data_IF_799396702219
#
_entry.id   IF_799396702219
#
_cell.length_a   1.000
_cell.length_b   1.000
_cell.length_c   1.000
_cell.angle_alpha   90.00
_cell.angle_beta   90.00
_cell.angle_gamma   90.00
#
_symmetry.space_group_name_H-M   'P 1'
#
loop_
_entity.id
_entity.type
_entity.pdbx_description
1 polymer ?
#
# COMPACT_ATOMS: atom_id res chain seq x y z
N UNK A 1 -17.24 -2.19 -2.53
CA UNK A 1 -16.21 -1.30 -3.67
C UNK A 1 -16.46 -2.51 -4.87
N UNK A 2 -16.57 -1.81 -6.06
CA UNK A 2 -15.94 -2.23 -7.48
C UNK A 2 -15.03 -1.66 -8.22
N UNK A 3 -13.74 -2.27 -8.77
CA UNK A 3 -12.69 -1.70 -9.48
C UNK A 3 -13.15 -1.86 -11.09
N UNK A 4 -12.82 -1.08 -11.03
CA UNK A 4 -12.84 -0.83 -12.68
C UNK A 4 -11.80 -0.75 -13.68
N UNK A 5 -11.82 -1.73 -14.78
CA UNK A 5 -10.62 -1.86 -15.41
C UNK A 5 -10.28 -0.60 -16.05
N UNK A 6 -11.34 0.24 -16.50
CA UNK A 6 -11.50 1.30 -17.87
C UNK A 6 -10.53 2.64 -17.07
N UNK A 7 -11.09 2.59 -15.82
CA UNK A 7 -10.36 3.79 -14.68
C UNK A 7 -9.16 3.70 -14.18
N UNK A 8 -8.69 2.04 -14.11
CA UNK A 8 -7.63 1.71 -13.72
C UNK A 8 -6.27 1.60 -14.45
N UNK A 9 -6.80 1.24 -15.60
CA UNK A 9 -5.79 0.38 -16.27
C UNK A 9 -5.34 -1.28 -16.35
N UNK A 10 -5.39 -1.18 -15.13
CA UNK A 10 -5.90 -3.15 -14.82
C UNK A 10 -6.48 -2.86 -13.13
N UNK A 11 -6.92 -4.41 -13.54
CA UNK A 11 -7.54 -4.47 -11.69
C UNK A 11 -6.38 -4.34 -10.79
N UNK A 12 -6.70 -4.06 -9.78
CA UNK A 12 -5.59 -4.07 -8.77
C UNK A 12 -4.97 -5.95 -7.94
N UNK A 13 -3.95 -6.17 -7.68
CA UNK A 13 -3.73 -7.26 -7.15
C UNK A 13 -3.60 -7.14 -5.26
N UNK A 14 -3.68 -6.19 -5.09
CA UNK A 14 -4.04 -6.17 -3.80
C UNK A 14 -4.89 -4.83 -3.34
N UNK A 15 -5.76 -5.41 -2.43
CA UNK A 15 -7.07 -4.38 -2.12
C UNK A 15 -7.42 -4.55 -1.03
N UNK A 16 -7.96 -3.61 -0.20
CA UNK A 16 -8.45 -3.97 1.39
C UNK A 16 -8.81 -2.36 1.82
N UNK A 17 -10.01 -2.34 2.85
CA UNK A 17 -10.53 -0.85 3.42
C UNK A 17 -9.85 -1.44 5.17
N UNK A 18 -10.30 -0.32 5.72
CA UNK A 18 -10.66 0.30 7.38
C UNK A 18 -11.89 -0.23 7.51
N UNK A 19 -12.36 -0.88 8.19
CA UNK A 19 -13.56 -0.42 8.82
C UNK A 19 -13.45 -0.37 10.47
N UNK A 20 -14.23 0.45 10.63
CA UNK A 20 -13.81 1.47 12.01
C UNK A 20 -15.40 1.15 12.92
N UNK A 21 -16.54 0.79 12.58
CA UNK A 21 -17.97 0.76 13.72
C UNK A 21 -18.80 0.06 12.51
N UNK A 22 -20.15 -0.12 13.41
CA UNK A 22 -20.54 -0.89 12.92
C UNK A 22 -21.64 -1.87 14.19
N UNK A 23 -22.60 -2.85 13.98
CA UNK A 23 -22.68 -4.05 14.20
C UNK A 23 -23.32 -5.31 13.79
N UNK A 24 -23.02 -6.55 14.73
CA UNK A 24 -23.21 -7.86 14.66
C UNK A 24 -21.60 -8.44 14.01
N UNK A 25 -22.08 -9.62 13.48
CA UNK A 25 -20.98 -10.32 12.61
C UNK A 25 -20.73 -9.53 11.73
N UNK A 26 -19.53 -9.77 11.30
CA UNK A 26 -18.82 -8.88 10.38
C UNK A 26 -17.75 -9.65 9.31
N UNK A 27 -18.52 -9.90 8.03
CA UNK A 27 -17.67 -10.52 6.65
C UNK A 27 -17.42 -10.18 5.88
N UNK A 28 -15.88 -10.35 5.34
CA UNK A 28 -15.37 -9.43 4.40
C UNK A 28 -15.05 -10.42 3.08
N UNK A 29 -15.24 -10.58 2.24
CA UNK A 29 -15.08 -11.47 0.43
C UNK A 29 -14.81 -9.99 -0.45
N UNK A 30 -13.83 -11.19 -1.14
CA UNK A 30 -13.09 -10.86 -2.03
C UNK A 30 -13.31 -11.31 -3.64
N UNK A 31 -13.69 -10.79 -4.98
CA UNK A 31 -13.46 -11.81 -6.08
C UNK A 31 -12.79 -11.06 -6.41
N UNK A 32 -12.43 -12.50 -7.70
CA UNK A 32 -11.13 -12.19 -9.02
C UNK A 32 -11.77 -11.42 -9.95
N UNK A 33 -10.86 -11.51 -11.16
CA UNK A 33 -11.39 -11.03 -12.57
C UNK A 33 -12.54 -11.41 -13.31
N UNK A 34 -13.17 -12.39 -12.79
CA UNK A 34 -14.26 -12.85 -13.17
C UNK A 34 -15.20 -13.39 -12.33
N UNK A 35 -15.50 -12.47 -11.52
CA UNK A 35 -16.44 -12.50 -10.46
C UNK A 35 -16.71 -13.56 -9.64
N UNK A 36 -15.62 -14.45 -9.32
CA UNK A 36 -15.50 -15.84 -8.87
C UNK A 36 -15.02 -15.19 -7.35
N UNK A 37 -15.51 -15.74 -5.99
CA UNK A 37 -15.33 -15.61 -4.61
C UNK A 37 -13.86 -16.06 -4.88
N UNK A 38 -12.95 -15.05 -3.74
CA UNK A 38 -11.64 -15.05 -3.54
C UNK A 38 -11.65 -16.29 -1.77
N UNK A 39 -12.56 -15.93 -1.46
CA UNK A 39 -12.90 -16.50 0.19
C UNK A 39 -13.64 -15.53 1.05
N UNK A 40 -14.32 -15.75 1.94
CA UNK A 40 -15.23 -15.08 3.10
C UNK A 40 -13.72 -15.29 4.64
N UNK A 41 -13.84 -13.91 4.82
CA UNK A 41 -13.37 -13.95 6.17
C UNK A 41 -14.94 -13.71 7.57
N UNK A 42 -14.97 -14.46 8.59
CA UNK A 42 -15.95 -14.13 9.40
C UNK A 42 -15.33 -13.38 10.64
N UNK A 43 -15.85 -11.87 11.21
CA UNK A 43 -14.97 -11.72 12.22
C UNK A 43 -16.62 -10.95 13.55
N UNK A 44 -15.90 -11.33 14.64
CA UNK A 44 -16.87 -10.68 15.94
C UNK A 44 -15.73 -9.50 16.56
N UNK A 45 -15.87 -8.33 16.34
CA UNK A 45 -15.15 -7.44 17.05
C UNK A 45 -15.66 -5.94 16.91
N UNK A 46 -16.99 -6.23 16.31
CA UNK A 46 -17.93 -4.69 16.69
C UNK A 46 -18.01 -4.80 18.39
N UNK A 47 -18.19 -3.48 18.76
CA UNK A 47 -18.35 -3.48 20.76
C UNK A 47 -19.36 -2.90 21.24
N UNK A 48 -20.21 -1.93 19.72
CA UNK A 48 -21.51 -1.46 19.66
C UNK A 48 -21.20 0.02 20.62
N UNK A 49 -20.02 0.50 20.55
CA UNK A 49 -20.05 2.02 20.44
C UNK A 49 -19.40 2.73 19.49
N UNK A 50 -20.47 4.27 19.32
CA UNK A 50 -20.34 4.81 18.52
C UNK A 50 -19.96 6.48 18.51
N UNK A 51 -18.81 6.46 19.79
CA UNK A 51 -18.62 6.95 20.18
C UNK A 51 -17.24 7.64 20.04
N UNK A 52 -16.79 6.77 18.73
CA UNK A 52 -15.13 7.70 18.46
C UNK A 52 -14.08 6.91 18.61
N UNK A 53 -14.45 5.47 19.25
CA UNK A 53 -13.40 4.10 19.49
C UNK A 53 -12.94 4.06 18.88
N UNK A 54 -11.48 2.98 18.52
CA UNK A 54 -10.94 2.45 17.84
C UNK A 54 -10.52 1.07 18.29
N UNK A 55 -10.71 0.69 19.23
CA UNK A 55 -10.44 -0.59 20.18
C UNK A 55 -10.77 -2.12 18.78
N UNK A 56 -11.85 -1.96 18.26
CA UNK A 56 -12.61 -2.38 17.09
C UNK A 56 -12.27 -2.01 15.95
N UNK A 57 -11.58 -1.22 15.34
CA UNK A 57 -10.82 -0.64 14.20
C UNK A 57 -9.84 -1.84 13.66
N UNK A 58 -10.14 -2.25 12.29
CA UNK A 58 -9.79 -3.19 11.69
C UNK A 58 -9.51 -3.14 10.38
N UNK A 59 -8.19 -3.66 9.67
CA UNK A 59 -7.88 -3.69 7.77
C UNK A 59 -8.75 -4.97 7.33
N UNK A 60 -9.06 -5.13 6.76
CA UNK A 60 -9.16 -5.91 5.95
C UNK A 60 -9.19 -6.37 4.26
N UNK A 61 -8.11 -6.98 3.90
CA UNK A 61 -7.18 -7.13 2.80
C UNK A 61 -7.06 -8.39 2.19
N UNK A 62 -7.15 -8.46 0.81
CA UNK A 62 -6.93 -9.40 -0.30
C UNK A 62 -6.23 -9.42 -0.67
N UNK A 63 -4.84 -10.54 -1.23
CA UNK A 63 -3.98 -10.77 -2.41
C UNK A 63 -4.18 -11.60 -3.39
N UNK A 64 -4.20 -10.70 -4.89
CA UNK A 64 -4.72 -12.06 -5.68
C UNK A 64 -3.95 -11.49 -7.07
N UNK A 65 -3.11 -12.58 -7.83
CA UNK A 65 -2.13 -11.57 -8.70
C UNK A 65 -2.77 -11.81 -9.99
N UNK A 66 -4.31 -12.49 -9.89
CA UNK A 66 -5.22 -12.16 -10.94
C UNK A 66 -5.79 -11.58 -11.57
N UNK A 67 -5.53 -10.50 -9.84
CA UNK A 67 -7.40 -9.14 -10.71
C UNK A 67 -7.78 -9.66 -9.39
N UNK A 68 -8.33 -8.18 -8.86
CA UNK A 68 -9.61 -7.88 -7.97
C UNK A 68 -10.54 -7.43 -8.35
N UNK A 69 -11.38 -7.77 -8.92
CA UNK A 69 -12.57 -7.08 -9.53
C UNK A 69 -13.47 -6.42 -8.50
N UNK A 70 -13.70 -6.73 -7.21
CA UNK A 70 -13.94 -6.19 -5.93
C UNK A 70 -14.19 -6.58 -4.51
N UNK A 71 -14.31 -6.12 -3.11
CA UNK A 71 -14.22 -6.07 -2.27
C UNK A 71 -15.86 -6.11 -1.54
N UNK A 72 -15.68 -6.57 -0.45
CA UNK A 72 -17.52 -6.56 0.18
C UNK A 72 -16.85 -6.81 1.49
N UNK A 73 -17.81 -5.86 2.72
CA UNK A 73 -17.67 -6.01 3.82
C UNK A 73 -18.94 -6.00 4.10
N UNK A 74 -19.10 -6.58 5.08
CA UNK A 74 -21.18 -7.02 5.68
C UNK A 74 -21.32 -6.77 6.63
N UNK A 75 -22.28 -6.32 7.86
CA UNK A 75 -22.43 -6.53 9.12
C UNK A 75 -24.32 -6.78 9.05
N UNK A 76 -24.71 -7.02 11.03
CA UNK A 76 -25.94 -6.85 10.95
C UNK A 76 -26.38 -5.28 11.07
N UNK A 77 -25.90 -3.88 10.52
CA UNK A 77 -26.49 -3.62 10.55
C UNK A 77 -25.81 -1.86 9.92
N UNK A 78 -25.36 -0.67 11.19
CA UNK A 78 -24.66 0.11 10.51
C UNK A 78 -23.35 -0.25 10.30
N UNK A 79 -22.81 0.42 8.92
CA UNK A 79 -21.75 0.18 8.35
C UNK A 79 -20.36 1.66 8.02
N UNK A 80 -19.34 2.12 9.10
CA UNK A 80 -18.12 2.59 9.22
C UNK A 80 -17.21 2.16 8.49
N UNK A 81 -16.47 2.95 7.42
CA UNK A 81 -15.59 2.15 6.51
C UNK A 81 -14.89 4.20 6.66
N UNK A 82 -13.51 3.91 6.67
CA UNK A 82 -12.67 4.95 7.00
C UNK A 82 -12.07 5.11 5.22
N UNK A 83 -10.87 4.27 5.05
CA UNK A 83 -10.20 4.24 3.50
C UNK A 83 -10.44 2.82 2.78
N UNK A 84 -10.36 2.92 1.42
CA UNK A 84 -10.02 1.70 1.05
C UNK A 84 -8.43 1.98 0.16
N UNK A 85 -7.67 1.06 0.37
CA UNK A 85 -6.49 0.61 -0.10
C UNK A 85 -6.42 -0.53 -1.36
N UNK A 86 -6.37 0.38 -2.46
CA UNK A 86 -5.59 -0.80 -3.47
C UNK A 86 -4.83 -0.23 -4.24
N UNK A 87 -3.93 -1.23 -4.95
CA UNK A 87 -2.72 -1.48 -5.98
C UNK A 87 -2.23 -2.40 -6.66
N UNK A 88 -1.75 -2.54 -7.36
CA UNK A 88 -0.63 -3.12 -8.19
C UNK A 88 1.09 -3.43 -7.41
N UNK A 89 1.51 -4.50 -6.95
CA UNK A 89 2.47 -4.72 -6.84
C UNK A 89 3.19 -3.76 -8.18
N UNK A 90 3.77 -2.33 -8.36
CA UNK A 90 4.54 -2.10 -9.66
C UNK A 90 5.81 -2.32 -9.21
N UNK A 91 6.54 -3.23 -10.09
CA UNK A 91 8.14 -3.50 -10.21
C UNK A 91 8.53 -2.26 -9.36
N UNK A 92 9.97 -1.88 -8.61
CA UNK A 92 9.93 -1.08 -7.97
C UNK A 92 10.58 -0.57 -8.76
N UNK A 93 10.16 0.77 -9.27
CA UNK A 93 10.53 1.51 -9.68
C UNK A 93 11.75 2.26 -8.63
N UNK A 94 13.10 1.75 -8.93
CA UNK A 94 14.41 2.09 -8.18
C UNK A 94 14.47 3.24 -8.18
N UNK A 95 13.63 4.18 -6.87
CA UNK A 95 14.04 5.83 -6.90
C UNK A 95 15.58 6.38 -6.75
N UNK A 96 15.59 6.87 -7.79
CA UNK A 96 17.11 7.08 -8.49
C UNK A 96 17.65 8.01 -7.70
N UNK A 97 18.56 7.86 -6.60
CA UNK A 97 19.79 8.16 -5.75
C UNK A 97 19.85 9.61 -5.99
N UNK A 98 19.05 10.60 -4.76
CA UNK A 98 18.99 11.97 -4.90
C UNK A 98 20.53 12.87 -4.81
N UNK A 99 21.71 12.08 -5.16
CA UNK A 99 22.70 12.90 -5.10
C UNK A 99 24.51 12.23 -4.42
N UNK A 100 24.48 10.84 -4.24
CA UNK A 100 25.34 10.02 -4.25
C UNK A 100 26.50 10.05 -5.39
N UNK A 101 26.49 10.32 -6.80
CA UNK A 101 27.03 10.98 -8.00
C UNK A 101 27.75 11.96 -7.46
N UNK A 102 27.16 13.19 -7.59
CA UNK A 102 27.74 14.28 -7.44
C UNK A 102 28.85 14.40 -5.62
N UNK A 103 28.61 14.00 -4.86
CA UNK A 103 29.61 13.44 -4.02
C UNK A 103 30.77 12.52 -3.91
N UNK A 104 30.38 11.35 -5.09
CA UNK A 104 31.77 10.60 -4.92
C UNK A 104 32.79 11.12 -6.23
N UNK A 105 32.03 12.24 -6.96
CA UNK A 105 32.99 13.11 -7.78
C UNK A 105 33.79 14.24 -7.15
N UNK A 106 32.92 14.63 -6.36
CA UNK A 106 33.37 15.87 -5.26
C UNK A 106 34.86 15.46 -4.55
N UNK A 107 34.49 14.33 -4.12
CA UNK A 107 35.30 13.10 -2.80
C UNK A 107 36.98 13.28 -4.06
N UNK A 108 36.79 12.45 -5.53
CA UNK A 108 37.57 11.83 -6.64
C UNK A 108 38.31 13.26 -6.74
N UNK A 109 37.78 14.35 -6.86
CA UNK A 109 38.42 15.26 -7.74
C UNK A 109 38.92 16.34 -6.56
N UNK A 110 38.96 16.09 -4.99
CA UNK A 110 39.55 17.00 -3.97
C UNK A 110 40.87 16.08 -3.76
N UNK A 111 40.73 14.42 -3.96
CA UNK A 111 41.83 13.85 -3.64
C UNK A 111 43.05 13.96 -4.60
N UNK A 112 42.43 14.09 -5.90
CA UNK A 112 42.95 14.34 -7.39
C UNK A 112 44.13 15.73 -7.44
N UNK A 113 43.35 16.97 -6.62
CA UNK A 113 43.71 18.04 -6.40
C UNK A 113 44.91 17.91 -5.30
N UNK A 114 44.69 17.65 -4.16
CA UNK A 114 45.09 17.71 -3.13
C UNK A 114 46.89 17.19 -3.63
N UNK A 115 46.65 15.70 -4.40
CA UNK A 115 48.25 15.46 -4.67
C UNK A 115 49.20 16.12 -5.81
N UNK A 116 48.36 16.81 -6.77
CA UNK A 116 48.71 17.94 -7.75
C UNK A 116 49.37 19.10 -7.36
N UNK A 117 48.79 19.60 -6.46
CA UNK A 117 49.31 20.93 -5.44
C UNK A 117 50.84 20.58 -4.44
N UNK A 118 50.65 19.15 -3.76
CA UNK A 118 51.74 18.51 -3.23
C UNK A 118 52.95 18.38 -3.86
N UNK A 119 52.84 18.05 -5.31
CA UNK A 119 53.84 18.39 -6.47
C UNK A 119 54.76 19.56 -6.48
N UNK A 120 54.09 20.35 -6.76
CA UNK A 120 54.12 21.78 -7.51
C UNK A 120 55.28 22.55 -6.00
N UNK A 121 55.47 22.19 -4.99
CA UNK A 121 55.87 22.82 -3.91
C UNK A 121 57.28 22.61 -3.37
N UNK A 122 57.76 21.40 -4.44
CA UNK A 122 58.69 20.26 -4.05
C UNK A 122 59.81 20.56 -4.92
N UNK A 123 60.00 21.47 -6.01
CA UNK A 123 60.22 21.94 -7.23
C UNK A 123 61.35 23.85 -7.11
#
# INVERSE_FOLDING_TARGET
VTFGVAALGTLPTHAGLVWTDGSGPIQFEAFDALGGSLGIIDASHADGSSSGTTAEDRFYGVTNAGGISSITIRNGGGIEADHVQYGTLQDVVTVPEAGTLPLLGGALGLCAGAFVVRRRKSA
#
